data_IF_955939160322
#
_entry.id   IF_955939160322
#
_cell.length_a   1.000
_cell.length_b   1.000
_cell.length_c   1.000
_cell.angle_alpha   90.00
_cell.angle_beta   90.00
_cell.angle_gamma   90.00
#
_symmetry.space_group_name_H-M   'P 1'
#
loop_
_entity.id
_entity.type
_entity.pdbx_description
1 polymer ?
#
# COMPACT_ATOMS: atom_id res chain seq x y z
N UNK A 1 69.11 -33.03 41.82
CA UNK A 1 68.77 -33.74 41.01
C UNK A 1 68.29 -33.45 40.01
N UNK A 2 68.53 -33.27 38.46
CA UNK A 2 67.41 -33.09 37.79
C UNK A 2 66.56 -34.36 37.25
N UNK A 3 64.99 -34.20 36.78
CA UNK A 3 64.70 -33.77 35.09
C UNK A 3 63.52 -33.91 34.84
N UNK A 4 62.96 -33.01 33.50
CA UNK A 4 61.80 -32.88 33.26
C UNK A 4 61.51 -33.54 32.41
N UNK A 5 59.91 -34.44 32.16
CA UNK A 5 59.62 -34.55 31.35
C UNK A 5 58.13 -34.22 30.66
N UNK A 6 58.08 -33.67 30.04
CA UNK A 6 56.58 -32.71 29.09
C UNK A 6 56.03 -34.02 29.25
N UNK A 7 54.58 -34.25 28.89
CA UNK A 7 53.59 -34.80 28.37
C UNK A 7 51.87 -34.16 27.85
N UNK A 8 52.13 -33.02 27.02
CA UNK A 8 51.00 -33.14 26.30
C UNK A 8 49.69 -32.79 26.67
N UNK A 9 49.33 -31.90 26.22
CA UNK A 9 47.63 -31.63 26.23
C UNK A 9 46.63 -32.52 25.30
N UNK A 10 45.38 -32.59 25.89
CA UNK A 10 44.27 -33.16 25.27
C UNK A 10 43.04 -32.08 25.70
N UNK A 11 42.61 -31.32 25.45
CA UNK A 11 40.94 -30.35 25.82
C UNK A 11 40.13 -30.91 24.91
N UNK A 12 39.37 -31.55 25.36
CA UNK A 12 38.25 -31.73 24.44
C UNK A 12 37.53 -30.99 23.90
N UNK A 13 37.71 -29.82 23.24
CA UNK A 13 36.40 -28.84 23.05
C UNK A 13 35.33 -29.48 21.78
N UNK A 14 34.62 -29.53 23.07
CA UNK A 14 32.76 -29.96 22.35
C UNK A 14 32.31 -29.14 21.61
N UNK A 15 32.87 -28.78 20.14
CA UNK A 15 32.02 -27.75 19.40
C UNK A 15 30.45 -28.59 18.98
N UNK A 16 29.82 -27.54 20.23
CA UNK A 16 28.27 -27.96 19.21
C UNK A 16 27.89 -27.19 18.60
N UNK A 17 27.56 -28.02 17.22
CA UNK A 17 27.12 -27.13 15.61
C UNK A 17 25.39 -26.76 16.37
N UNK A 18 25.40 -25.50 16.45
CA UNK A 18 23.96 -25.14 16.07
C UNK A 18 23.71 -25.15 14.76
N UNK A 19 22.67 -26.18 14.48
CA UNK A 19 21.89 -26.15 13.67
C UNK A 19 20.97 -24.89 13.69
N UNK A 20 21.53 -24.09 12.74
CA UNK A 20 20.55 -22.66 12.13
C UNK A 20 19.68 -23.81 11.15
N UNK A 21 18.52 -24.44 11.28
CA UNK A 21 17.22 -24.24 11.13
C UNK A 21 17.03 -22.82 9.54
N UNK A 22 17.77 -23.54 8.56
CA UNK A 22 17.26 -22.66 6.98
C UNK A 22 16.06 -23.01 6.72
N UNK A 23 15.25 -22.38 7.27
CA UNK A 23 13.61 -22.58 6.43
C UNK A 23 14.09 -22.27 5.55
N UNK A 24 13.12 -23.40 4.69
CA UNK A 24 13.24 -23.45 3.34
C UNK A 24 12.49 -21.94 2.92
N UNK A 25 13.43 -21.18 2.43
CA UNK A 25 13.08 -19.92 1.50
C UNK A 25 11.76 -20.76 0.46
N UNK A 26 10.53 -20.85 0.75
CA UNK A 26 9.47 -21.11 -0.25
C UNK A 26 10.23 -20.50 -1.49
N UNK A 27 10.63 -20.54 -2.93
CA UNK A 27 11.24 -20.25 -3.58
C UNK A 27 10.23 -18.68 -4.27
N UNK A 28 10.52 -17.88 -3.89
CA UNK A 28 10.06 -16.54 -4.60
C UNK A 28 10.65 -16.69 -5.62
N UNK A 29 9.96 -16.55 -6.99
CA UNK A 29 10.36 -15.67 -8.24
C UNK A 29 11.60 -14.80 -8.37
N UNK A 30 12.20 -14.58 -8.51
CA UNK A 30 13.38 -13.41 -8.95
C UNK A 30 12.42 -12.27 -9.25
N UNK A 31 12.52 -11.31 -9.13
CA UNK A 31 11.89 -10.10 -9.33
C UNK A 31 11.97 -9.79 -10.77
N UNK A 32 10.80 -9.73 -11.51
CA UNK A 32 10.84 -9.46 -13.16
C UNK A 32 10.00 -8.00 -13.12
N UNK A 33 11.15 -6.77 -13.44
CA UNK A 33 11.20 -5.70 -13.94
C UNK A 33 11.22 -5.70 -15.70
N UNK A 34 11.01 -6.37 -16.13
CA UNK A 34 11.13 -6.63 -17.88
C UNK A 34 10.10 -5.78 -18.19
N UNK A 35 8.49 -5.54 -17.79
CA UNK A 35 7.67 -4.88 -17.75
C UNK A 35 7.85 -3.16 -18.15
N UNK A 36 8.88 -2.81 -17.26
CA UNK A 36 9.57 -1.32 -17.20
C UNK A 36 10.08 -1.09 -18.77
N UNK A 37 10.80 -2.09 -19.62
CA UNK A 37 10.82 -1.66 -20.95
C UNK A 37 9.85 -1.30 -21.37
N UNK A 38 8.75 -1.64 -21.57
CA UNK A 38 7.97 -2.18 -22.35
C UNK A 38 7.00 -0.48 -22.47
N UNK A 39 6.17 -0.49 -23.78
CA UNK A 39 5.31 1.01 -23.62
C UNK A 39 3.82 1.17 -23.03
N UNK A 40 3.39 -0.42 -23.33
CA UNK A 40 2.31 -0.82 -22.63
C UNK A 40 2.24 -1.07 -20.97
N UNK A 41 1.24 -0.71 -20.37
CA UNK A 41 0.83 -1.58 -18.71
C UNK A 41 0.93 -3.22 -19.03
N UNK A 42 1.65 -3.32 -17.91
CA UNK A 42 2.40 -4.60 -17.08
C UNK A 42 0.60 -5.29 -17.13
N UNK A 43 0.66 -6.50 -17.52
CA UNK A 43 -0.73 -7.40 -17.19
C UNK A 43 -1.13 -7.46 -16.15
N UNK A 44 -2.00 -7.49 -15.58
CA UNK A 44 -2.83 -7.33 -14.00
C UNK A 44 -3.08 -8.75 -13.92
N UNK A 45 -2.48 -10.20 -13.26
CA UNK A 45 -2.79 -10.73 -12.51
C UNK A 45 -3.29 -10.74 -11.25
N UNK A 46 -2.96 -10.30 -10.19
CA UNK A 46 -3.01 -9.88 -8.84
C UNK A 46 -2.53 -9.03 -8.46
N UNK A 47 -2.58 -8.08 -7.40
CA UNK A 47 -2.46 -7.28 -6.84
C UNK A 47 -2.87 -7.44 -4.89
N UNK A 48 -2.08 -7.55 -4.09
CA UNK A 48 -2.32 -7.68 -2.62
C UNK A 48 -1.75 -6.62 -1.85
N UNK A 49 -2.41 -5.68 -1.44
CA UNK A 49 -1.57 -4.58 -0.34
C UNK A 49 -2.01 -4.77 1.03
N UNK A 50 -1.60 -3.88 1.90
CA UNK A 50 -2.16 -3.77 3.22
C UNK A 50 -2.57 -2.08 3.24
N UNK A 51 -3.78 -2.01 4.01
CA UNK A 51 -4.64 -0.86 3.96
C UNK A 51 -5.68 -0.49 5.32
N UNK A 52 -5.81 0.31 5.77
CA UNK A 52 -6.61 0.92 6.90
C UNK A 52 -8.28 0.85 6.08
N UNK A 53 -9.37 0.61 6.45
CA UNK A 53 -10.58 0.00 5.74
C UNK A 53 -11.36 1.41 6.48
N UNK A 54 -11.97 2.17 5.98
CA UNK A 54 -12.47 3.69 6.21
C UNK A 54 -13.27 2.94 7.47
N UNK A 55 -14.07 3.55 8.79
CA UNK A 55 -15.07 3.36 9.75
C UNK A 55 -16.25 3.40 8.69
N UNK A 56 -17.47 2.96 9.47
CA UNK A 56 -18.59 2.92 9.15
C UNK A 56 -19.51 3.93 8.86
N UNK A 57 -19.02 5.17 9.99
CA UNK A 57 -19.80 6.37 10.26
C UNK A 57 -18.77 7.13 9.10
N UNK A 58 -17.53 6.92 8.94
CA UNK A 58 -16.88 7.98 7.84
C UNK A 58 -17.87 7.72 6.58
N UNK A 59 -17.68 6.52 6.22
CA UNK A 59 -17.98 5.93 4.76
C UNK A 59 -20.22 6.44 4.46
N UNK A 60 -20.87 6.35 5.90
CA UNK A 60 -21.95 7.07 5.94
C UNK A 60 -21.75 8.55 5.41
N UNK A 61 -20.81 9.25 6.06
CA UNK A 61 -20.52 10.57 6.39
C UNK A 61 -20.93 11.07 4.32
N UNK A 62 -19.55 10.11 4.02
CA UNK A 62 -19.15 10.60 2.84
C UNK A 62 -20.18 10.34 1.77
N UNK A 63 -21.32 8.83 1.75
CA UNK A 63 -22.57 8.85 1.31
C UNK A 63 -23.24 9.76 0.96
N UNK A 64 -23.51 10.73 2.28
CA UNK A 64 -24.51 11.46 2.67
C UNK A 64 -24.43 12.68 2.17
N UNK A 65 -22.93 13.10 2.10
CA UNK A 65 -22.85 14.49 2.01
C UNK A 65 -22.27 14.79 0.17
N UNK A 66 -21.54 13.98 0.28
CA UNK A 66 -20.36 13.90 -1.30
C UNK A 66 -21.02 13.08 -2.48
N UNK A 67 -21.73 11.82 -1.93
CA UNK A 67 -21.94 10.63 -2.46
C UNK A 67 -22.77 10.94 -3.74
N UNK A 68 -23.65 11.32 -3.46
CA UNK A 68 -25.25 11.39 -4.55
C UNK A 68 -24.53 12.57 -5.47
N UNK A 69 -23.56 13.89 -5.05
CA UNK A 69 -23.10 14.92 -6.18
C UNK A 69 -21.73 13.84 -6.76
N UNK A 70 -20.84 13.21 -6.62
CA UNK A 70 -19.77 12.48 -6.97
C UNK A 70 -20.20 11.93 -8.40
N UNK A 71 -21.38 11.42 -8.15
CA UNK A 71 -22.28 10.15 -9.10
C UNK A 71 -22.91 11.13 -9.96
N UNK A 72 -23.22 12.08 -9.93
CA UNK A 72 -23.95 12.82 -10.52
C UNK A 72 -22.50 13.47 -11.83
N UNK A 73 -21.74 13.95 -10.68
CA UNK A 73 -20.73 14.50 -11.50
C UNK A 73 -19.66 13.63 -12.74
N UNK A 74 -19.56 12.43 -12.59
CA UNK A 74 -19.22 11.05 -12.79
C UNK A 74 -19.82 10.94 -14.19
N UNK A 75 -20.85 11.02 -13.51
CA UNK A 75 -22.18 10.46 -15.33
C UNK A 75 -22.29 11.72 -16.36
N UNK A 76 -21.99 12.59 -15.45
CA UNK A 76 -22.01 14.01 -16.04
C UNK A 76 -20.73 13.92 -17.22
N UNK A 77 -20.37 13.31 -16.97
CA UNK A 77 -18.60 13.47 -17.66
C UNK A 77 -18.69 12.29 -18.30
N UNK A 78 -19.56 11.26 -18.31
CA UNK A 78 -19.92 10.14 -19.42
C UNK A 78 -18.72 9.42 -18.67
N UNK A 79 -18.29 8.63 -17.66
CA UNK A 79 -17.32 7.97 -16.66
C UNK A 79 -17.95 7.08 -15.96
N UNK A 80 -18.93 6.39 -16.62
CA UNK A 80 -19.78 5.09 -16.17
C UNK A 80 -19.09 4.26 -15.40
N UNK A 81 -17.73 3.50 -16.20
CA UNK A 81 -17.17 2.63 -15.70
C UNK A 81 -16.74 3.29 -13.99
N UNK A 82 -15.95 4.32 -13.80
CA UNK A 82 -15.76 4.96 -12.48
C UNK A 82 -16.94 4.85 -11.80
N UNK A 83 -18.32 4.87 -12.51
CA UNK A 83 -19.41 5.14 -11.22
C UNK A 83 -19.38 3.69 -10.75
N UNK A 84 -19.58 2.77 -11.51
CA UNK A 84 -19.97 1.53 -11.34
C UNK A 84 -18.74 0.59 -10.88
N UNK A 85 -17.33 1.28 -10.56
CA UNK A 85 -16.10 0.70 -10.09
C UNK A 85 -16.31 0.11 -8.35
N UNK A 86 -16.64 -0.75 -8.33
CA UNK A 86 -16.07 -1.46 -7.14
C UNK A 86 -15.08 -1.25 -5.93
N UNK A 87 -15.52 -0.36 -4.77
CA UNK A 87 -13.85 -0.11 -4.39
C UNK A 87 -14.76 -0.35 -2.25
N UNK A 88 -13.46 -1.43 -1.63
CA UNK A 88 -13.74 -1.11 -0.62
C UNK A 88 -12.90 0.21 0.21
N UNK A 89 -13.62 1.49 0.38
CA UNK A 89 -12.71 2.61 1.12
C UNK A 89 -12.24 2.51 2.17
N UNK A 90 -11.07 2.78 1.51
CA UNK A 90 -9.01 2.41 2.76
C UNK A 90 -8.37 3.72 2.38
N UNK A 91 -7.90 3.47 2.92
CA UNK A 91 -6.58 4.45 3.04
C UNK A 91 -5.05 3.22 2.80
N UNK A 92 -4.40 3.34 1.82
CA UNK A 92 -3.35 2.82 1.37
C UNK A 92 -2.11 2.66 2.02
N UNK A 93 -1.56 1.49 3.26
CA UNK A 93 -0.57 1.61 3.63
C UNK A 93 1.13 1.49 2.17
N UNK A 94 0.51 0.11 1.54
CA UNK A 94 1.28 -0.10 0.03
C UNK A 94 0.35 -1.40 -0.59
N UNK A 95 1.07 -1.52 -1.47
CA UNK A 95 0.67 -2.70 -2.75
C UNK A 95 1.89 -3.49 -2.94
N UNK A 96 1.82 -4.38 -3.40
CA UNK A 96 2.44 -5.42 -4.05
C UNK A 96 1.86 -6.06 -5.25
N UNK A 97 2.13 -6.37 -6.38
CA UNK A 97 1.68 -7.29 -7.06
C UNK A 97 2.83 -8.63 -7.23
N UNK A 98 1.82 -9.40 -7.54
CA UNK A 98 2.14 -11.43 -7.07
C UNK A 98 1.26 -12.43 -7.77
N UNK A 99 0.91 -12.64 -8.78
CA UNK A 99 0.11 -13.40 -9.12
C UNK A 99 -0.09 -14.73 -7.95
N UNK A 100 1.06 -14.85 -7.30
CA UNK A 100 0.38 -16.50 -6.03
C UNK A 100 -0.55 -16.19 -5.39
N UNK A 101 -1.11 -16.74 -5.30
CA UNK A 101 -2.91 -16.47 -4.54
C UNK A 101 -2.40 -16.66 -2.77
N UNK A 102 -1.48 -17.09 -2.41
CA UNK A 102 -0.88 -16.99 -1.21
C UNK A 102 -0.07 -16.45 -0.72
N UNK A 103 0.26 -15.48 -1.27
CA UNK A 103 0.92 -14.05 -1.19
C UNK A 103 0.42 -13.13 0.32
N UNK A 104 -1.01 -12.77 0.31
CA UNK A 104 -1.97 -13.11 1.57
C UNK A 104 -1.26 -13.81 2.67
N UNK A 105 -0.95 -14.91 2.62
CA UNK A 105 -0.66 -15.63 4.22
C UNK A 105 0.94 -15.35 4.26
N UNK A 106 2.16 -15.32 3.19
CA UNK A 106 3.33 -14.53 3.28
C UNK A 106 3.01 -13.58 3.49
N UNK A 107 2.17 -12.12 3.52
CA UNK A 107 2.17 -11.41 4.17
C UNK A 107 2.22 -10.99 5.49
N UNK A 108 1.31 -11.98 5.74
CA UNK A 108 0.47 -12.04 7.00
C UNK A 108 1.64 -12.57 8.10
N UNK A 109 2.63 -13.23 7.44
CA UNK A 109 3.87 -13.95 8.49
C UNK A 109 5.39 -12.69 8.51
N UNK A 110 4.92 -11.81 7.13
CA UNK A 110 6.18 -10.66 7.52
C UNK A 110 5.80 -9.68 7.59
N UNK A 111 4.42 -9.44 8.71
CA UNK A 111 4.18 -8.57 8.83
C UNK A 111 4.90 -7.70 10.07
N UNK A 112 5.51 -6.65 10.02
CA UNK A 112 5.90 -5.85 11.28
C UNK A 112 5.33 -5.72 12.11
N UNK A 113 5.73 -5.39 12.89
CA UNK A 113 4.91 -4.82 14.58
C UNK A 113 4.11 -3.52 13.61
N UNK A 114 2.64 -3.38 13.96
CA UNK A 114 1.52 -2.91 13.85
C UNK A 114 1.99 -1.68 14.27
N UNK A 115 1.35 -0.47 13.83
CA UNK A 115 0.86 0.41 14.33
C UNK A 115 0.08 0.51 15.75
N UNK A 116 -0.41 1.66 16.78
CA UNK A 116 -1.04 1.88 17.84
C UNK A 116 -2.34 2.35 16.53
N UNK A 117 -3.39 2.23 17.36
CA UNK A 117 -4.85 2.70 17.07
C UNK A 117 -4.05 3.82 16.55
N UNK A 118 -4.67 4.34 15.18
CA UNK A 118 -4.63 6.08 14.43
C UNK A 118 -5.28 6.73 14.55
N UNK A 119 -5.41 7.95 15.27
CA UNK A 119 -6.97 8.80 15.25
C UNK A 119 -5.97 10.10 14.24
N UNK A 120 -6.30 10.64 13.31
CA UNK A 120 -6.05 10.99 11.59
C UNK A 120 -7.29 12.21 11.57
N UNK A 121 -7.08 13.25 10.84
CA UNK A 121 -8.80 13.75 10.24
C UNK A 121 -8.24 13.74 8.42
N UNK A 122 -9.36 13.21 8.02
CA UNK A 122 -9.54 12.61 6.84
C UNK A 122 -9.60 14.61 6.07
N UNK A 123 -8.96 14.92 5.01
CA UNK A 123 -9.30 16.50 4.89
C UNK A 123 -8.48 16.62 3.56
N UNK A 124 -9.02 17.48 2.90
CA UNK A 124 -8.86 18.06 1.29
C UNK A 124 -8.81 16.91 0.32
N UNK A 125 -10.08 17.25 -0.80
CA UNK A 125 -9.96 16.81 -1.99
C UNK A 125 -9.35 17.15 -2.75
N UNK A 126 -8.65 16.33 -3.45
CA UNK A 126 -7.72 17.10 -4.75
C UNK A 126 -7.98 16.04 -5.75
N UNK A 127 -7.42 16.26 -7.23
CA UNK A 127 -7.03 15.25 -7.56
C UNK A 127 -5.70 14.67 -7.83
N UNK A 128 -5.32 13.37 -8.69
CA UNK A 128 -3.75 13.44 -8.89
C UNK A 128 -3.55 12.09 -10.09
N UNK A 129 -2.59 12.62 -10.63
CA UNK A 129 -2.56 11.60 -11.93
C UNK A 129 -1.34 10.42 -11.36
N UNK A 130 -1.04 9.22 -11.73
CA UNK A 130 -0.32 8.19 -11.65
C UNK A 130 0.88 8.94 -11.80
N UNK A 131 1.81 9.16 -12.85
CA UNK A 131 2.66 9.99 -13.17
C UNK A 131 2.27 12.04 -14.33
N UNK A 132 2.38 12.72 -13.81
CA UNK A 132 1.91 14.09 -14.21
C UNK A 132 2.30 13.64 -16.07
N UNK A 133 1.14 14.37 -16.88
CA UNK A 133 1.33 13.79 -18.20
C UNK A 133 1.32 12.31 -18.53
N UNK A 134 1.22 11.20 -18.33
CA UNK A 134 0.93 9.43 -18.38
C UNK A 134 -0.89 9.87 -18.72
N UNK A 135 -2.11 10.36 -18.87
CA UNK A 135 -2.86 10.52 -19.04
C UNK A 135 -3.76 9.52 -18.19
N UNK A 136 -3.03 8.68 -17.60
CA UNK A 136 -3.90 7.95 -16.93
C UNK A 136 -2.79 6.56 -16.07
N UNK A 137 -3.41 6.12 -14.95
CA UNK A 137 -4.97 6.23 -14.29
C UNK A 137 -4.78 7.58 -13.48
N UNK A 138 -6.00 8.23 -13.35
CA UNK A 138 -5.73 9.33 -11.73
C UNK A 138 -7.13 8.60 -11.07
N UNK A 139 -6.86 9.86 -10.03
CA UNK A 139 -7.64 10.07 -8.86
C UNK A 139 -8.72 11.03 -8.48
N UNK A 140 -9.54 11.12 -7.56
CA UNK A 140 -10.28 11.73 -6.63
C UNK A 140 -9.98 11.44 -5.70
N UNK A 141 -9.11 12.05 -4.25
CA UNK A 141 -8.26 11.61 -3.63
C UNK A 141 -8.94 12.84 -2.61
N UNK A 142 -9.09 11.90 -1.10
CA UNK A 142 -8.90 12.16 -0.21
C UNK A 142 -8.39 12.50 1.09
N UNK A 143 -7.12 13.62 1.36
CA UNK A 143 -6.22 13.67 2.03
C UNK A 143 -6.44 13.45 3.53
N UNK A 144 -4.78 12.60 4.36
CA UNK A 144 -5.02 13.41 5.56
C UNK A 144 -4.24 14.26 5.96
N UNK A 145 -4.77 15.04 7.02
CA UNK A 145 -4.14 15.88 7.56
C UNK A 145 -2.91 15.35 8.13
N UNK A 146 -1.19 16.20 7.52
CA UNK A 146 -0.12 15.70 8.02
C UNK A 146 0.35 15.90 9.05
N UNK A 147 -0.12 15.60 10.04
CA UNK A 147 0.36 16.01 11.31
C UNK A 147 -0.46 15.11 12.87
N UNK A 148 0.44 15.33 13.86
CA UNK A 148 0.02 14.46 14.95
C UNK A 148 1.05 13.20 15.39
N UNK A 149 1.05 12.64 16.09
CA UNK A 149 1.53 11.27 16.50
C UNK A 149 1.19 10.06 15.87
N UNK A 150 -0.31 10.06 15.57
CA UNK A 150 -1.18 9.52 14.87
C UNK A 150 -0.76 9.17 13.13
N UNK A 151 -0.24 10.54 12.38
CA UNK A 151 0.13 10.38 11.13
C UNK A 151 1.33 10.11 11.41
N UNK A 152 2.75 10.61 12.51
CA UNK A 152 3.89 10.36 12.30
C UNK A 152 4.02 8.53 12.16
N UNK A 153 2.98 7.67 13.00
CA UNK A 153 3.31 6.57 13.42
C UNK A 153 2.61 5.73 11.87
N UNK A 154 1.52 6.38 11.47
CA UNK A 154 1.17 5.71 9.99
C UNK A 154 2.46 6.12 9.04
N UNK A 155 3.17 7.00 8.94
CA UNK A 155 4.41 6.73 8.02
C UNK A 155 5.46 5.99 8.53
N UNK A 156 5.91 5.77 9.45
CA UNK A 156 6.89 5.39 10.29
C UNK A 156 6.08 3.68 10.11
N UNK A 157 5.03 3.42 10.26
CA UNK A 157 4.36 2.40 9.96
C UNK A 157 4.48 1.77 8.06
N UNK A 158 4.22 2.61 7.17
CA UNK A 158 4.97 2.42 6.41
C UNK A 158 6.56 2.41 5.87
N UNK A 159 7.59 2.69 6.47
CA UNK A 159 8.48 2.56 6.57
C UNK A 159 9.05 1.42 7.18
N UNK A 160 8.67 0.50 7.88
CA UNK A 160 8.38 -0.56 8.44
C UNK A 160 7.87 -1.57 7.77
N UNK A 161 6.73 -1.48 6.92
CA UNK A 161 6.32 -2.30 6.11
C UNK A 161 6.49 -2.29 4.81
N UNK A 162 7.83 -1.70 3.78
CA UNK A 162 7.99 -1.47 2.80
C UNK A 162 9.24 -2.51 2.75
N UNK A 163 10.27 -2.60 3.70
CA UNK A 163 11.13 -3.64 3.29
C UNK A 163 10.64 -5.21 3.92
N UNK A 164 9.94 -5.18 4.50
CA UNK A 164 8.82 -6.51 5.02
C UNK A 164 8.40 -6.95 3.83
N UNK A 165 7.49 -6.39 3.17
CA UNK A 165 6.44 -6.53 2.23
C UNK A 165 6.94 -6.85 0.63
N UNK A 166 7.71 -5.99 0.19
CA UNK A 166 8.02 -5.58 -0.79
C UNK A 166 8.86 -7.15 -1.54
N UNK A 167 9.48 -7.25 -0.88
CA UNK A 167 10.08 -8.76 -1.27
C UNK A 167 9.45 -10.08 -1.95
N UNK A 168 8.21 -9.71 -1.09
CA UNK A 168 7.27 -10.78 -2.21
C UNK A 168 6.15 -10.34 -3.32
N UNK A 169 6.57 -9.31 -3.76
CA UNK A 169 6.14 -8.64 -5.62
C UNK A 169 7.39 -9.71 -6.45
N UNK A 170 6.17 -10.21 -6.98
CA UNK A 170 6.85 -10.39 -8.65
C UNK A 170 7.28 -9.51 -9.49
N UNK A 171 6.80 -8.49 -9.55
CA UNK A 171 7.74 -6.92 -10.28
C UNK A 171 7.13 -6.14 -10.23
N UNK A 172 6.97 -5.03 -10.89
CA UNK A 172 6.34 -3.49 -10.43
C UNK A 172 4.78 -3.33 -10.22
N UNK A 173 4.02 -2.71 -9.70
CA UNK A 173 2.50 -2.79 -9.88
C UNK A 173 2.20 -2.25 -11.23
N UNK A 174 1.31 -2.99 -12.02
CA UNK A 174 0.86 -3.00 -13.41
C UNK A 174 0.49 -1.49 -13.42
N UNK A 175 -0.22 -1.02 -12.97
CA UNK A 175 -0.24 0.80 -13.33
C UNK A 175 0.91 1.47 -13.19
N UNK A 176 1.97 1.02 -12.61
CA UNK A 176 3.06 2.14 -12.79
C UNK A 176 3.57 1.80 -13.77
N UNK A 177 4.39 0.84 -14.88
CA UNK A 177 4.73 0.21 -15.63
C UNK A 177 4.09 1.36 -16.53
N UNK A 178 4.88 1.01 -18.62
CA UNK A 178 4.64 1.60 -19.33
C UNK A 178 4.08 3.09 -19.40
N UNK A 179 3.26 3.86 -20.21
CA UNK A 179 3.15 5.30 -19.94
C UNK A 179 3.43 6.36 -18.47
N UNK A 180 3.19 5.37 -17.40
CA UNK A 180 3.37 6.02 -15.91
C UNK A 180 4.96 6.05 -15.63
N UNK A 181 5.42 4.88 -15.77
CA UNK A 181 6.60 5.08 -15.75
C UNK A 181 7.91 5.50 -16.89
N UNK A 182 7.08 5.63 -18.03
CA UNK A 182 7.92 6.70 -19.19
C UNK A 182 8.00 8.04 -18.42
N UNK A 183 6.73 8.79 -18.32
CA UNK A 183 6.24 9.66 -17.44
C UNK A 183 6.80 10.31 -16.29
N UNK A 184 7.93 9.18 -15.78
CA UNK A 184 8.03 9.47 -14.41
C UNK A 184 9.58 10.17 -14.56
N UNK A 185 9.99 10.99 -13.28
CA UNK A 185 11.34 11.44 -13.42
C UNK A 185 12.28 10.10 -12.57
N UNK A 186 13.37 10.58 -12.51
CA UNK A 186 14.72 9.62 -12.03
C UNK A 186 14.14 8.29 -10.64
N UNK A 187 13.98 9.67 -9.78
CA UNK A 187 13.67 9.36 -8.41
C UNK A 187 12.63 8.12 -8.01
N UNK A 188 11.36 8.13 -9.00
CA UNK A 188 10.41 7.68 -9.58
C UNK A 188 10.47 6.39 -9.79
N UNK A 189 11.23 6.71 -10.72
CA UNK A 189 11.71 5.40 -11.77
C UNK A 189 12.58 4.68 -11.08
N UNK A 190 13.26 4.73 -10.23
CA UNK A 190 14.34 4.24 -8.98
C UNK A 190 13.69 3.49 -7.88
N UNK A 191 12.50 4.02 -7.68
CA UNK A 191 11.86 3.23 -6.53
C UNK A 191 10.75 2.42 -7.26
N UNK A 192 10.36 2.73 -8.44
CA UNK A 192 9.58 1.54 -8.90
C UNK A 192 10.35 0.49 -9.09
N UNK A 193 11.81 0.37 -9.72
CA UNK A 193 12.81 -0.75 -9.93
C UNK A 193 12.88 -1.46 -8.72
N UNK A 194 13.35 -0.78 -7.82
CA UNK A 194 13.41 -1.68 -6.45
C UNK A 194 12.39 -1.88 -5.38
N UNK A 195 11.57 -1.29 -5.17
CA UNK A 195 10.62 -1.58 -4.68
C UNK A 195 9.08 -1.54 -5.11
N UNK A 196 8.79 -1.68 -6.26
CA UNK A 196 7.84 -2.05 -7.38
C UNK A 196 6.92 -0.90 -7.07
N UNK A 197 6.43 0.09 -6.46
CA UNK A 197 5.86 1.31 -6.79
C UNK A 197 6.17 2.82 -6.28
N UNK A 198 6.49 3.77 -6.80
CA UNK A 198 6.93 5.23 -6.65
C UNK A 198 6.54 6.03 -4.69
N UNK A 199 5.49 5.41 -4.40
CA UNK A 199 4.85 6.28 -3.35
C UNK A 199 4.80 5.59 -1.93
N UNK A 200 6.29 4.90 -1.76
CA UNK A 200 6.24 4.29 -0.41
C UNK A 200 7.55 4.66 0.11
N UNK A 201 7.40 4.78 1.53
CA UNK A 201 8.69 5.30 2.15
C UNK A 201 9.73 4.70 1.81
N UNK A 202 10.99 4.81 2.00
CA UNK A 202 12.11 3.91 1.78
C UNK A 202 13.61 4.43 3.03
N UNK A 203 14.23 3.56 3.36
CA UNK A 203 15.68 3.97 3.90
C UNK A 203 16.61 3.63 2.67
N UNK A 204 17.71 4.97 2.35
CA UNK A 204 18.89 4.89 1.77
C UNK A 204 19.55 5.07 2.26
N UNK A 205 20.80 4.68 2.59
CA UNK A 205 21.91 5.60 3.07
C UNK A 205 21.95 5.52 4.77
N UNK A 206 20.81 4.75 5.33
CA UNK A 206 20.33 5.19 6.51
C UNK A 206 19.24 6.26 6.68
N UNK A 207 19.03 7.35 5.56
CA UNK A 207 18.20 8.17 5.65
C UNK A 207 16.88 8.33 5.29
N UNK A 208 15.82 8.13 5.54
CA UNK A 208 14.55 7.83 5.36
C UNK A 208 13.96 9.22 4.19
N UNK A 209 13.34 8.66 2.92
CA UNK A 209 12.65 9.01 2.21
C UNK A 209 11.46 8.54 2.06
N UNK A 210 10.35 9.91 2.58
CA UNK A 210 8.86 9.78 3.10
C UNK A 210 8.08 10.24 1.59
N UNK A 211 7.85 9.92 0.53
CA UNK A 211 6.94 10.44 -0.64
C UNK A 211 5.77 9.06 -0.70
N UNK A 212 5.54 8.79 0.31
CA UNK A 212 4.14 8.37 0.67
C UNK A 212 3.17 9.61 1.07
N UNK A 213 2.32 9.18 0.18
CA UNK A 213 1.36 10.39 0.52
C UNK A 213 -0.30 9.58 1.18
N UNK A 214 -0.49 9.25 2.47
CA UNK A 214 -1.87 8.61 2.87
C UNK A 214 -3.15 9.56 2.52
N UNK A 215 -3.87 8.42 1.45
CA UNK A 215 -5.18 9.34 1.14
C UNK A 215 -6.05 8.07 1.35
N UNK A 216 -7.40 8.79 1.26
CA UNK A 216 -8.72 7.63 0.36
C UNK A 216 -9.44 8.19 -0.47
N UNK A 217 -8.59 7.49 -1.31
CA UNK A 217 -9.48 8.03 -2.81
C UNK A 217 -11.03 7.17 -3.48
N UNK A 218 -11.77 8.47 -3.78
CA UNK A 218 -12.80 8.31 -3.83
C UNK A 218 -13.52 8.09 -5.65
N UNK A 219 -12.48 8.31 -6.31
CA UNK A 219 -12.61 7.59 -7.90
C UNK A 219 -11.07 6.89 -8.25
N UNK A 220 -11.77 6.10 -8.76
CA UNK A 220 -10.34 5.69 -9.55
C UNK A 220 -10.72 5.24 -11.26
N UNK A 221 -9.83 6.08 -12.03
CA UNK A 221 -9.82 6.05 -13.54
C UNK A 221 -8.95 5.77 -14.33
N UNK A 222 -9.32 5.01 -15.68
CA UNK A 222 -8.91 4.79 -16.44
C UNK A 222 -9.16 5.89 -17.55
N UNK A 223 -9.93 6.37 -17.69
CA UNK A 223 -10.10 7.16 -18.75
C UNK A 223 -8.85 8.35 -18.81
N UNK A 224 -8.80 8.83 -20.00
CA UNK A 224 -7.87 9.68 -20.17
C UNK A 224 -8.40 11.21 -19.92
N UNK A 225 -7.38 11.53 -18.48
CA UNK A 225 -6.97 12.59 -17.71
C UNK A 225 -7.02 14.04 -18.83
N UNK A 226 -7.96 14.14 -19.78
CA UNK A 226 -8.26 15.61 -20.68
C UNK A 226 -8.21 16.90 -19.66
N UNK A 227 -7.58 17.76 -20.34
CA UNK A 227 -7.91 19.17 -19.96
C UNK A 227 -9.10 19.21 -19.24
N UNK A 228 -9.94 19.40 -20.10
CA UNK A 228 -11.76 18.82 -19.52
C UNK A 228 -12.40 18.33 -18.57
N UNK A 229 -11.53 16.93 -18.14
CA UNK A 229 -12.01 16.24 -17.56
C UNK A 229 -10.92 16.69 -15.80
N UNK A 230 -10.05 17.15 -15.93
CA UNK A 230 -8.95 17.78 -14.93
C UNK A 230 -9.85 18.86 -14.27
N UNK A 231 -10.46 20.08 -15.47
CA UNK A 231 -10.67 21.17 -14.73
C UNK A 231 -11.98 20.34 -13.55
N UNK A 232 -12.79 19.74 -14.33
CA UNK A 232 -14.08 18.79 -13.87
C UNK A 232 -14.09 19.12 -12.74
N UNK A 233 -13.38 17.92 -12.34
CA UNK A 233 -12.54 17.01 -11.05
C UNK A 233 -11.72 18.02 -9.94
N UNK A 234 -11.26 18.89 -10.51
CA UNK A 234 -10.60 20.19 -10.15
C UNK A 234 -11.96 20.92 -9.26
N UNK A 235 -12.62 21.12 -10.01
CA UNK A 235 -13.62 22.06 -9.57
C UNK A 235 -14.92 21.24 -8.55
N UNK A 236 -14.47 19.55 -8.82
CA UNK A 236 -15.91 18.97 -7.83
C UNK A 236 -14.89 18.87 -6.37
N UNK A 237 -13.72 18.38 -6.75
CA UNK A 237 -12.78 18.45 -5.50
C UNK A 237 -12.77 20.22 -4.74
N UNK A 238 -13.17 21.36 -5.35
CA UNK A 238 -12.90 22.50 -4.57
C UNK A 238 -14.28 22.43 -3.69
N UNK A 239 -15.45 22.05 -4.71
CA UNK A 239 -17.24 22.17 -4.37
C UNK A 239 -17.05 21.02 -2.97
N UNK A 240 -16.25 19.86 -2.82
CA UNK A 240 -16.18 19.01 -1.70
C UNK A 240 -15.19 19.61 -0.69
N UNK A 241 -14.01 20.29 -0.78
CA UNK A 241 -13.52 20.93 0.60
C UNK A 241 -14.58 22.09 0.96
N UNK A 242 -15.62 22.89 0.21
CA UNK A 242 -16.53 23.69 0.38
C UNK A 242 -17.81 23.08 1.42
N UNK A 243 -18.31 21.57 1.68
CA UNK A 243 -19.21 21.17 2.31
C UNK A 243 -18.49 20.12 2.99
N UNK A 244 -17.22 19.87 3.47
CA UNK A 244 -16.54 19.13 4.64
C UNK A 244 -15.09 20.33 4.89
N UNK A 245 -15.28 21.24 5.57
CA UNK A 245 -14.60 22.38 5.30
C UNK A 245 -12.99 21.95 6.80
N UNK A 246 -13.95 21.11 7.45
CA UNK A 246 -12.81 20.77 8.50
C UNK A 246 -12.34 19.56 8.69
N UNK A 247 -13.20 18.59 7.51
CA UNK A 247 -12.75 17.30 7.26
C UNK A 247 -13.05 16.58 8.38
N UNK A 248 -12.86 15.49 8.27
CA UNK A 248 -13.60 14.16 8.83
C UNK A 248 -12.22 13.56 9.82
N UNK A 249 -12.56 13.97 11.28
CA UNK A 249 -12.10 12.83 12.54
C UNK A 249 -12.25 11.57 12.68
N UNK A 250 -11.26 10.38 12.08
CA UNK A 250 -10.73 8.81 11.61
C UNK A 250 -10.26 8.42 12.52
N UNK A 251 -10.69 7.58 13.22
CA UNK A 251 -10.07 6.57 14.13
C UNK A 251 -10.30 5.15 12.85
N UNK A 252 -8.50 4.65 12.71
CA UNK A 252 -8.20 3.50 12.37
C UNK A 252 -7.94 2.59 13.44
N UNK A 253 -8.65 1.53 13.82
CA UNK A 253 -8.19 0.50 14.41
C UNK A 253 -7.84 -0.72 13.91
N UNK A 254 -7.90 -0.81 12.82
CA UNK A 254 -7.52 -1.86 12.29
C UNK A 254 -6.85 -1.61 11.28
N UNK A 255 -5.77 -2.59 10.54
CA UNK A 255 -5.17 -2.71 9.13
C UNK A 255 -5.33 -4.15 8.41
N UNK A 256 -5.78 -4.23 7.28
CA UNK A 256 -6.05 -5.09 6.60
C UNK A 256 -5.28 -5.51 5.24
N UNK A 257 -5.32 -6.82 4.84
CA UNK A 257 -4.28 -7.19 3.73
C UNK A 257 -5.84 -7.73 3.02
N UNK A 258 -5.50 -7.13 1.55
CA UNK A 258 -6.82 -6.92 0.58
C UNK A 258 -6.17 -7.50 -0.92
N UNK A 259 -7.34 -7.59 -1.47
CA UNK A 259 -6.86 -7.78 -2.72
C UNK A 259 -7.61 -6.81 -3.41
N UNK A 260 -6.55 -6.21 -4.73
CA UNK A 260 -7.10 -4.86 -5.69
C UNK A 260 -7.12 -5.30 -6.65
N UNK A 261 -7.69 -4.22 -7.36
CA UNK A 261 -7.87 -4.24 -9.09
C UNK A 261 -6.43 -3.43 -9.67
N UNK A 262 -6.85 -3.28 -10.89
CA UNK A 262 -5.71 -2.76 -11.44
C UNK A 262 -5.24 -1.01 -11.00
N UNK A 263 -6.23 -0.15 -10.73
CA UNK A 263 -6.20 1.68 -10.58
C UNK A 263 -5.70 1.44 -8.99
N UNK A 264 -6.08 -0.11 -8.48
CA UNK A 264 -5.64 0.20 -6.56
C UNK A 264 -6.81 0.65 -5.74
N UNK A 265 -8.28 0.35 -6.69
CA UNK A 265 -9.39 0.07 -5.90
C UNK A 265 -9.78 -1.38 -5.22
N UNK A 266 -9.96 -1.82 -3.96
CA UNK A 266 -9.93 -2.75 -2.80
C UNK A 266 -11.42 -3.44 -3.23
N UNK A 267 -11.07 -5.15 -3.86
CA UNK A 267 -12.04 -5.77 -4.32
C UNK A 267 -12.30 -6.47 -3.24
N UNK A 268 -11.59 -7.40 -2.48
CA UNK A 268 -11.76 -7.70 -1.15
C UNK A 268 -10.76 -7.45 0.09
N UNK A 269 -11.71 -8.10 1.40
CA UNK A 269 -10.73 -8.11 2.49
C UNK A 269 -10.64 -9.22 2.99
N UNK A 270 -9.01 -9.81 2.97
CA UNK A 270 -8.42 -10.82 3.53
C UNK A 270 -8.23 -11.38 4.81
N UNK A 271 -7.80 -10.67 5.56
CA UNK A 271 -7.22 -10.69 6.60
C UNK A 271 -7.48 -9.62 7.17
N UNK A 272 -7.84 -9.10 8.67
CA UNK A 272 -8.22 -8.19 9.13
C UNK A 272 -7.36 -7.92 10.84
N UNK A 273 -6.25 -7.27 11.05
CA UNK A 273 -5.25 -7.07 12.65
C UNK A 273 -5.99 -6.13 12.92
N UNK A 274 -6.19 -6.43 14.10
CA UNK A 274 -6.84 -5.39 15.10
C UNK A 274 -5.36 -4.46 15.77
N UNK A 275 -5.20 -3.12 16.02
CA UNK A 275 -4.35 -2.75 16.01
C UNK A 275 -4.48 -2.28 17.54
N UNK A 276 -5.51 -2.91 18.42
CA UNK A 276 -5.59 -3.02 19.58
C UNK A 276 -4.59 -4.02 20.48
N UNK A 277 -5.00 -5.43 19.90
CA UNK A 277 -4.41 -6.23 20.64
C UNK A 277 -3.46 -6.95 19.70
N UNK A 278 -3.60 -6.87 18.39
CA UNK A 278 -2.86 -7.65 17.49
C UNK A 278 -3.63 -8.87 16.85
N UNK A 279 -4.98 -9.07 17.15
CA UNK A 279 -5.15 -10.23 16.94
C UNK A 279 -5.80 -10.41 15.61
N UNK A 280 -5.79 -11.59 14.81
CA UNK A 280 -6.17 -11.59 13.29
C UNK A 280 -7.29 -12.27 12.87
N UNK A 281 -8.01 -11.67 12.09
CA UNK A 281 -9.13 -12.67 11.46
C UNK A 281 -8.92 -12.39 9.89
N UNK A 282 -9.82 -13.85 9.52
CA UNK A 282 -9.91 -14.62 8.24
C UNK A 282 -10.89 -13.89 7.85
N UNK A 283 -11.48 -13.07 7.02
CA UNK A 283 -12.56 -12.37 7.00
C UNK A 283 -13.46 -12.83 6.46
N UNK A 284 -13.41 -14.14 5.57
CA UNK A 284 -14.31 -15.33 4.42
C UNK A 284 -15.15 -15.86 5.79
N UNK A 285 -13.79 -16.27 6.78
CA UNK A 285 -14.68 -17.37 7.46
C UNK A 285 -15.06 -16.79 9.34
N UNK A 286 -14.73 -15.68 9.39
CA UNK A 286 -14.62 -15.21 10.84
C UNK A 286 -13.80 -15.67 11.62
N UNK A 287 -12.94 -16.51 11.28
CA UNK A 287 -12.04 -17.63 12.17
C UNK A 287 -10.91 -16.66 12.99
N UNK A 288 -10.59 -16.43 14.07
CA UNK A 288 -9.18 -16.06 14.18
C UNK A 288 -8.03 -17.29 13.92
N UNK A 289 -6.54 -16.20 13.74
CA UNK A 289 -5.64 -16.91 12.84
C UNK A 289 -4.72 -16.40 13.45
N UNK A 290 -3.54 -17.31 13.73
CA UNK A 290 -2.45 -17.17 13.96
C UNK A 290 -1.24 -15.86 13.32
N UNK A 291 -0.60 -15.18 13.58
CA UNK A 291 0.78 -14.75 12.96
C UNK A 291 1.38 -15.47 12.65
#
# INVERSE_FOLDING_TARGET
MKIKIVGRLTALVLAGSALLAAQPALAQGAIDNSSLASSAFREHKRTFGLVYTLPKEVNDLLSITIGGLLREKLLNANLIDETLRFNIPHVTVLHIHNADPTTPDKMLKAMPKLPPVLNVTLKTFYTTEAAKGAGHPWWLDLGIVKEGASFEAMMAFNTLATPALTPLRDGPLPRVTGPVYAAMGDAGKELVQTVGVSGINTVKDGKELRPHNPHNTLVYSMAKFTPEIQAAFNQTAVEFNQILPDGIPTAFKTVSIVELGFAGNVLREIYRLSLEDGSVINVATGAKVAK
#
